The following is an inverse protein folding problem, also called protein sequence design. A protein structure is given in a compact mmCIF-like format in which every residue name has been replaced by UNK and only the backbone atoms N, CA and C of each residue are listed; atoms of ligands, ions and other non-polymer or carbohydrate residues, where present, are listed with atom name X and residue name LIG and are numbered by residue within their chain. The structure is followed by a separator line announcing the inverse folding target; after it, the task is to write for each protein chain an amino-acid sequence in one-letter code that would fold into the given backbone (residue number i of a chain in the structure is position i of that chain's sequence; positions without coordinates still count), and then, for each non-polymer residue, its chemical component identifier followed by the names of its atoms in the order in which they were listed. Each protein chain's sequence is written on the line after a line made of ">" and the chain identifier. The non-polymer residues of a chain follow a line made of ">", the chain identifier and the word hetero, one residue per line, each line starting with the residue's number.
data_IF_857603947522
#
_entry.id   IF_857603947522
#
_cell.length_a   1.000
_cell.length_b   1.000
_cell.length_c   1.000
_cell.angle_alpha   90.00
_cell.angle_beta   90.00
_cell.angle_gamma   90.00
#
_symmetry.space_group_name_H-M   'P 1'
#
loop_
_entity.id
_entity.type
_entity.pdbx_description
1 polymer ?
#
# COMPACT_ATOMS: atom_id res chain seq x y z
N UNK A 1 4.25 -10.35 -10.38
CA UNK A 1 4.14 -8.92 -9.88
C UNK A 1 4.66 -8.52 -8.78
N UNK A 2 5.96 -7.50 -8.69
CA UNK A 2 6.53 -7.08 -7.78
C UNK A 2 4.71 -6.95 -6.16
N UNK A 3 4.83 -7.68 -5.61
CA UNK A 3 4.07 -7.46 -4.15
C UNK A 3 4.01 -6.00 -3.80
N UNK A 4 5.38 -5.38 -3.53
CA UNK A 4 5.45 -3.70 -3.06
C UNK A 4 5.93 -2.88 -4.25
N UNK A 5 5.12 -1.78 -3.75
CA UNK A 5 5.41 -0.81 -4.50
C UNK A 5 6.84 -0.45 -4.30
N UNK A 6 7.67 -0.27 -2.51
CA UNK A 6 8.87 -0.13 -2.20
C UNK A 6 9.11 -0.97 -0.96
N UNK A 7 10.56 -1.02 -0.71
CA UNK A 7 10.55 -1.66 0.48
C UNK A 7 11.55 -0.65 0.92
N UNK A 8 11.60 -0.70 2.46
CA UNK A 8 12.34 0.05 3.20
C UNK A 8 14.00 -0.45 3.70
N UNK A 9 14.74 -0.03 3.25
CA UNK A 9 15.68 -0.84 4.20
C UNK A 9 16.72 0.36 4.75
N UNK A 10 16.79 -0.30 6.26
CA UNK A 10 17.31 0.66 7.55
C UNK A 10 18.15 0.14 8.50
N UNK A 11 19.11 1.11 9.25
CA UNK A 11 19.27 0.71 10.54
C UNK A 11 18.60 0.47 11.91
N UNK A 12 18.79 -0.27 12.45
CA UNK A 12 17.86 -0.06 13.19
C UNK A 12 17.39 1.30 14.25
N UNK A 13 18.97 1.74 14.56
CA UNK A 13 18.74 3.51 14.93
C UNK A 13 18.15 4.49 13.98
N UNK A 14 18.24 4.48 12.56
CA UNK A 14 17.13 4.90 11.50
C UNK A 14 15.59 5.20 12.16
N UNK A 15 15.37 4.07 12.74
CA UNK A 15 13.57 3.56 12.76
C UNK A 15 13.18 4.84 12.27
N UNK A 16 12.84 5.75 13.13
CA UNK A 16 11.99 7.16 13.82
C UNK A 16 11.82 7.26 12.13
N UNK A 17 13.08 7.43 11.61
CA UNK A 17 12.94 7.89 9.96
C UNK A 17 12.08 7.27 8.81
N UNK A 18 12.56 5.81 9.36
CA UNK A 18 11.82 5.20 8.57
C UNK A 18 10.02 4.48 8.57
N UNK A 19 9.61 5.02 9.92
CA UNK A 19 8.47 4.35 10.22
C UNK A 19 7.62 6.04 9.49
N UNK A 20 8.30 7.05 9.44
CA UNK A 20 7.72 8.16 9.21
C UNK A 20 7.61 8.52 7.56
N UNK A 21 8.37 7.75 7.11
CA UNK A 21 8.45 7.55 5.54
C UNK A 21 7.50 6.66 5.02
N UNK A 22 7.35 5.40 5.75
CA UNK A 22 6.63 4.27 5.49
C UNK A 22 5.26 4.36 5.94
N UNK A 23 4.49 5.47 7.12
CA UNK A 23 3.29 5.96 7.38
C UNK A 23 2.90 6.57 6.60
N UNK A 24 3.68 7.64 5.78
CA UNK A 24 3.28 8.95 5.20
C UNK A 24 3.24 8.43 3.22
N UNK A 25 3.99 7.49 3.07
CA UNK A 25 3.67 6.82 1.69
C UNK A 25 2.30 5.94 1.71
N UNK A 26 2.01 5.53 2.66
CA UNK A 26 1.32 4.17 3.00
C UNK A 26 -0.18 5.38 2.89
N UNK A 27 -0.18 6.56 3.45
CA UNK A 27 -1.01 7.56 3.46
C UNK A 27 -1.72 7.79 1.91
N UNK A 28 -0.54 7.93 1.37
CA UNK A 28 -0.55 7.60 -0.54
C UNK A 28 -1.33 6.51 -1.56
N UNK A 29 -1.44 5.76 -0.48
CA UNK A 29 -2.09 4.66 -1.60
C UNK A 29 -0.95 3.74 -1.56
N UNK A 30 0.78 4.12 -1.10
CA UNK A 30 1.98 2.97 -2.18
C UNK A 30 1.93 1.69 -1.37
N UNK A 31 2.13 1.01 -1.57
CA UNK A 31 2.40 -0.42 -0.71
C UNK A 31 3.46 -0.64 -0.52
N UNK A 32 3.93 -0.35 1.00
CA UNK A 32 5.58 0.06 1.47
C UNK A 32 5.55 -1.55 2.28
N UNK A 33 6.86 -2.20 1.99
CA UNK A 33 7.53 -3.67 2.73
C UNK A 33 8.48 -2.02 4.15
N UNK A 34 7.74 -2.65 5.18
CA UNK A 34 8.43 -1.96 6.40
C UNK A 34 8.69 -3.32 7.46
N UNK A 35 9.83 -3.48 7.87
CA UNK A 35 10.05 -4.65 8.69
C UNK A 35 9.44 -5.00 9.82
N UNK A 36 8.97 -3.91 10.38
CA UNK A 36 7.65 -3.54 11.89
C UNK A 36 6.19 -4.03 11.71
N UNK A 37 5.68 -3.77 10.29
CA UNK A 37 4.97 -4.63 9.86
C UNK A 37 5.02 -5.50 9.88
N UNK A 38 6.06 -6.45 9.39
CA UNK A 38 6.21 -7.95 9.01
C UNK A 38 6.82 -8.96 9.92
N UNK A 39 6.15 -7.92 11.45
CA UNK A 39 6.99 -8.68 12.87
C UNK A 39 6.54 -10.19 13.27
N UNK A 40 5.53 -9.99 13.35
CA UNK A 40 4.64 -12.00 13.17
C UNK A 40 5.14 -12.16 12.12
N UNK A 41 5.46 -12.31 10.63
CA UNK A 41 5.57 -13.38 9.66
C UNK A 41 7.22 -12.96 9.36
N UNK A 42 7.91 -12.35 10.21
CA UNK A 42 9.45 -12.58 10.22
C UNK A 42 9.67 -13.32 11.47
N UNK A 43 8.95 -13.61 12.71
CA UNK A 43 9.38 -14.30 13.74
C UNK A 43 9.37 -15.87 13.71
N UNK A 44 10.56 -16.20 13.57
CA UNK A 44 11.13 -17.75 13.28
C UNK A 44 11.78 -17.82 11.85
N UNK A 45 11.82 -17.36 10.62
CA UNK A 45 12.25 -17.08 9.82
C UNK A 45 13.53 -16.63 9.41
N UNK A 46 14.62 -17.40 8.53
CA UNK A 46 15.34 -16.96 9.03
C UNK A 46 15.88 -15.77 7.90
N UNK A 47 15.68 -14.41 8.68
CA UNK A 47 15.22 -12.79 8.10
C UNK A 47 16.06 -12.54 6.96
N UNK A 48 17.37 -13.36 6.61
CA UNK A 48 18.52 -12.95 5.35
C UNK A 48 17.92 -12.97 4.17
N UNK A 49 17.24 -14.84 4.11
CA UNK A 49 16.77 -14.88 3.41
C UNK A 49 15.22 -14.70 2.59
N UNK A 50 14.65 -14.13 3.82
CA UNK A 50 13.22 -13.81 3.79
C UNK A 50 13.91 -11.98 3.09
N UNK A 51 14.23 -11.08 3.74
CA UNK A 51 14.55 -10.00 2.99
C UNK A 51 15.66 -10.20 1.89
N UNK A 52 16.24 -10.86 1.72
CA UNK A 52 16.73 -10.98 0.13
C UNK A 52 15.93 -10.95 -0.59
N UNK A 53 14.93 -11.85 -0.89
CA UNK A 53 14.06 -12.10 -1.62
C UNK A 53 13.31 -10.93 -1.87
N UNK A 54 12.54 -10.16 -0.34
CA UNK A 54 11.53 -9.17 -1.07
C UNK A 54 12.26 -8.28 -1.59
N UNK A 55 13.99 -7.39 -0.99
CA UNK A 55 14.65 -6.48 -1.85
C UNK A 55 14.83 -7.03 -3.53
N UNK A 56 14.94 -8.19 -3.79
CA UNK A 56 15.14 -8.67 -4.98
C UNK A 56 14.10 -8.81 -6.26
N UNK A 57 12.80 -9.47 -5.20
CA UNK A 57 11.92 -10.10 -6.45
C UNK A 57 10.76 -9.51 -5.74
N UNK A 58 10.16 -9.15 -4.66
CA UNK A 58 8.86 -8.46 -4.10
C UNK A 58 8.64 -6.87 -3.82
N UNK A 59 9.79 -5.96 -4.42
CA UNK A 59 9.56 -4.43 -4.53
C UNK A 59 9.82 -4.27 -5.44
N UNK A 60 9.28 -3.10 -6.03
CA UNK A 60 9.61 -2.58 -7.62
C UNK A 60 11.13 -1.21 -6.99
N UNK A 61 10.97 -1.01 -5.96
CA UNK A 61 12.44 0.03 -5.95
C UNK A 61 12.78 -0.59 -4.63
N UNK A 62 13.82 -0.05 -3.62
CA UNK A 62 14.38 -0.34 -2.64
C UNK A 62 14.39 0.80 -2.01
N UNK A 63 14.35 1.71 -0.86
CA UNK A 63 14.76 2.84 -0.53
C UNK A 63 15.87 2.30 0.65
N UNK A 64 16.83 3.16 0.42
CA UNK A 64 18.05 2.39 1.39
C UNK A 64 18.23 3.83 2.18
N UNK A 65 17.85 3.65 3.60
CA UNK A 65 18.41 4.95 4.34
C UNK A 65 19.99 4.83 4.79
N UNK A 66 20.61 5.39 4.00
CA UNK A 66 22.10 5.50 3.96
C UNK A 66 22.84 6.06 5.22
N UNK A 67 22.78 5.53 6.28
CA UNK A 67 23.91 6.48 7.24
C UNK A 67 25.18 5.74 7.55
N UNK A 68 25.82 6.13 8.84
CA UNK A 68 26.66 5.39 9.52
C UNK A 68 26.59 4.24 10.37
N UNK A 69 25.44 4.06 10.77
CA UNK A 69 24.84 2.99 11.56
C UNK A 69 24.29 2.05 10.67
N UNK A 70 23.87 2.02 9.35
CA UNK A 70 23.87 1.10 8.71
C UNK A 70 24.76 0.67 7.40
N UNK A 71 26.13 1.62 7.20
CA UNK A 71 27.25 0.61 7.28
C UNK A 71 27.74 0.18 8.06
N UNK A 72 27.78 0.60 9.47
CA UNK A 72 28.26 -0.82 10.58
C UNK A 72 27.75 -2.08 10.89
N UNK A 73 26.44 -1.81 10.53
CA UNK A 73 25.76 -2.90 10.97
C UNK A 73 25.04 -3.92 10.15
N UNK A 74 24.57 -3.41 9.14
CA UNK A 74 23.97 -3.84 7.97
C UNK A 74 25.05 -4.34 6.95
N UNK A 75 26.44 -3.73 7.00
CA UNK A 75 27.20 -3.64 6.02
C UNK A 75 28.41 -4.61 6.27
N UNK A 76 28.28 -4.88 7.85
CA UNK A 76 29.97 -5.58 8.39
C UNK A 76 29.24 -7.49 8.29
N UNK A 77 28.57 -7.93 7.87
CA UNK A 77 28.51 -9.57 7.73
C UNK A 77 28.72 -9.54 6.24
N UNK A 78 30.25 -10.01 6.28
CA UNK A 78 30.99 -10.26 4.57
C UNK A 78 29.61 -10.88 3.69
N UNK A 79 29.50 -12.39 4.33
CA UNK A 79 28.47 -13.35 3.59
C UNK A 79 27.34 -12.35 3.31
N UNK A 80 26.79 -11.42 3.95
CA UNK A 80 25.31 -10.68 3.92
C UNK A 80 25.85 -9.64 3.08
N UNK A 81 27.28 -9.33 2.68
CA UNK A 81 27.43 -8.29 1.55
C UNK A 81 27.07 -8.41 0.46
N UNK A 82 27.85 -9.78 0.16
CA UNK A 82 28.18 -10.03 -0.94
C UNK A 82 27.07 -10.91 -2.13
N UNK A 83 25.94 -11.48 -0.79
CA UNK A 83 24.66 -11.52 -1.46
C UNK A 83 23.54 -10.21 -1.60
N UNK A 84 23.59 -9.47 -0.78
CA UNK A 84 22.79 -8.01 -1.12
C UNK A 84 23.66 -7.56 -2.06
N UNK A 85 24.70 -7.21 -2.30
CA UNK A 85 25.67 -6.54 -3.11
C UNK A 85 25.44 -6.95 -4.39
N UNK A 86 25.45 -8.11 -4.76
CA UNK A 86 24.97 -9.25 -5.60
C UNK A 86 23.47 -8.76 -6.57
N UNK A 87 22.17 -8.61 -5.64
CA UNK A 87 20.98 -8.75 -5.79
C UNK A 87 21.21 -6.97 -6.38
N UNK A 88 21.59 -6.04 -5.20
CA UNK A 88 21.88 -4.90 -5.80
C UNK A 88 22.61 -4.30 -7.47
N UNK A 89 23.37 -4.97 -7.90
CA UNK A 89 24.48 -4.39 -8.80
C UNK A 89 23.66 -5.17 -9.75
N UNK A 90 22.85 -6.02 -9.90
CA UNK A 90 22.10 -6.79 -11.14
C UNK A 90 21.13 -5.68 -11.62
N UNK A 91 20.76 -4.48 -10.78
CA UNK A 91 19.25 -3.40 -11.10
C UNK A 91 19.31 -2.22 -11.42
N UNK A 92 20.30 -1.75 -12.42
CA UNK A 92 20.82 -0.24 -11.71
C UNK A 92 20.22 0.95 -11.36
N UNK A 93 18.78 0.80 -11.02
CA UNK A 93 17.25 1.93 -11.31
C UNK A 93 16.98 1.48 -9.72
N UNK A 94 17.29 0.55 -9.37
CA UNK A 94 16.23 -0.37 -8.11
C UNK A 94 16.13 0.51 -6.82
N UNK A 95 17.15 0.73 -6.38
CA UNK A 95 18.13 1.35 -5.50
C UNK A 95 17.66 2.57 -5.14
N UNK A 96 17.09 3.10 -4.27
CA UNK A 96 16.99 4.79 -4.39
C UNK A 96 17.71 4.71 -3.15
N UNK A 97 18.67 5.54 -3.23
CA UNK A 97 19.61 6.06 -1.85
C UNK A 97 19.11 7.34 -0.90
N UNK A 98 18.94 7.20 -0.25
CA UNK A 98 18.20 8.45 0.77
C UNK A 98 19.46 8.83 2.14
N UNK A 99 20.07 9.86 1.53
CA UNK A 99 20.74 9.54 2.82
C UNK A 99 20.65 10.82 3.90
N UNK A 100 20.75 9.96 5.05
CA UNK A 100 20.76 10.73 6.24
C UNK A 100 22.29 11.18 6.80
N UNK A 101 23.35 11.20 6.78
CA UNK A 101 24.71 11.42 6.63
C UNK A 101 25.65 11.64 6.16
N UNK A 102 26.71 11.40 5.96
CA UNK A 102 27.65 11.67 4.73
C UNK A 102 28.48 10.12 4.45
N UNK A 103 27.75 9.26 4.88
CA UNK A 103 28.24 7.87 4.76
C UNK A 103 28.61 7.48 3.78
N UNK A 104 29.42 6.58 3.68
CA UNK A 104 29.45 5.59 2.18
C UNK A 104 28.95 4.61 2.51
N UNK A 105 28.73 3.93 1.35
CA UNK A 105 27.82 2.38 1.84
C UNK A 105 28.75 1.61 0.60
N UNK A 106 29.65 0.41 0.67
CA UNK A 106 29.95 -0.31 -0.14
C UNK A 106 29.04 -0.67 -1.61
N UNK A 107 29.39 -0.60 -2.84
CA UNK A 107 28.50 -1.24 -3.62
C UNK A 107 27.63 -0.26 -4.07
N UNK A 108 27.06 1.05 -3.62
CA UNK A 108 26.90 1.91 -3.98
C UNK A 108 28.09 2.99 -4.85
N UNK A 109 28.09 3.26 -6.05
CA UNK A 109 28.45 3.91 -6.75
C UNK A 109 28.61 5.42 -6.72
N UNK A 110 29.53 5.65 -6.32
CA UNK A 110 29.50 7.52 -6.15
C UNK A 110 28.87 8.56 -7.40
N UNK A 111 28.51 7.60 -8.58
CA UNK A 111 27.76 8.08 -9.88
C UNK A 111 26.39 7.63 -9.44
N UNK A 112 26.30 7.30 -8.45
CA UNK A 112 24.26 6.76 -8.26
C UNK A 112 24.00 8.50 -7.65
N UNK A 113 22.83 8.18 -8.62
CA UNK A 113 21.85 10.07 -7.75
C UNK A 113 21.36 9.63 -7.05
N UNK A 114 21.07 10.60 -5.69
CA UNK A 114 20.96 10.41 -4.29
C UNK A 114 19.80 11.37 -3.63
N UNK A 115 18.96 11.22 -2.93
CA UNK A 115 18.53 12.16 -2.19
C UNK A 115 18.99 12.66 -0.71
N UNK A 116 19.32 13.72 -0.46
CA UNK A 116 20.02 13.84 0.93
C UNK A 116 18.66 14.50 2.07
N UNK A 117 18.26 13.78 3.01
CA UNK A 117 17.27 13.66 4.17
C UNK A 117 17.37 15.14 4.77
N UNK A 118 18.27 15.81 4.62
CA UNK A 118 19.19 16.91 5.67
C UNK A 118 18.44 18.21 4.95
N UNK A 119 18.45 18.10 3.29
CA UNK A 119 18.40 19.26 2.70
C UNK A 119 16.73 19.69 1.88
N UNK A 120 16.14 17.97 2.06
CA UNK A 120 14.74 18.30 1.47
C UNK A 120 13.61 18.09 2.65
N UNK A 121 12.28 18.64 2.41
CA UNK A 121 11.44 18.22 3.15
C UNK A 121 10.73 16.90 2.69
N UNK A 122 10.30 16.29 3.80
CA UNK A 122 9.45 14.92 4.24
C UNK A 122 8.85 14.96 3.03
N UNK A 123 7.28 15.93 3.03
CA UNK A 123 6.77 15.61 2.20
C UNK A 123 7.42 15.89 0.55
N UNK A 124 8.05 16.53 0.32
CA UNK A 124 8.59 16.41 -1.42
C UNK A 124 9.71 15.02 -1.40
N UNK A 125 10.45 14.81 -0.32
CA UNK A 125 10.62 13.42 -0.48
C UNK A 125 9.65 12.08 -0.79
N UNK A 126 8.66 12.46 -0.59
CA UNK A 126 7.09 11.70 -0.54
C UNK A 126 6.62 11.83 -1.97
N UNK A 127 6.62 13.03 -2.57
CA UNK A 127 6.26 13.06 -3.68
C UNK A 127 7.70 12.41 -5.19
N UNK A 128 8.78 12.59 -4.67
CA UNK A 128 9.88 11.73 -5.69
C UNK A 128 9.52 10.62 -5.63
N UNK A 129 9.25 9.90 -4.15
CA UNK A 129 9.52 8.84 -4.49
C UNK A 129 7.49 7.90 -5.12
N UNK A 130 6.85 8.84 -4.82
CA UNK A 130 5.76 8.57 -5.62
C UNK A 130 5.72 8.34 -7.18
N UNK A 131 6.36 9.53 -7.53
CA UNK A 131 7.00 10.18 -9.09
C UNK A 131 7.10 8.59 -9.27
N UNK A 132 8.68 8.27 -8.92
CA UNK A 132 8.93 7.38 -9.49
C UNK A 132 8.48 5.83 -9.45
N UNK A 133 7.45 5.63 -8.66
CA UNK A 133 6.83 4.58 -8.73
C UNK A 133 5.52 4.77 -9.71
N UNK A 134 4.92 5.87 -9.62
CA UNK A 134 3.92 6.08 -10.91
C UNK A 134 4.55 5.86 -12.27
N UNK A 135 5.70 6.47 -12.43
CA UNK A 135 6.04 6.54 -13.39
C UNK A 135 6.36 5.06 -13.98
N UNK A 136 6.73 3.92 -12.54
CA UNK A 136 6.84 2.61 -13.15
C UNK A 136 5.67 2.18 -13.46
N UNK A 137 5.14 2.02 -12.56
CA UNK A 137 3.36 1.58 -13.26
C UNK A 137 3.11 2.12 -14.58
N UNK A 138 3.03 3.13 -14.96
CA UNK A 138 2.43 4.01 -16.25
C UNK A 138 3.86 2.62 -17.43
N UNK A 139 5.17 2.77 -17.19
CA UNK A 139 6.39 2.07 -17.57
C UNK A 139 5.38 0.49 -18.31
N UNK A 140 4.81 -0.28 -17.20
CA UNK A 140 4.60 -1.28 -17.45
C UNK A 140 3.41 -1.77 -17.38
N UNK A 141 2.22 -0.60 -17.71
CA UNK A 141 0.81 -0.78 -18.12
C UNK A 141 0.27 -1.26 -17.07
N UNK A 142 0.65 -0.61 -15.65
CA UNK A 142 -0.32 -1.27 -14.44
C UNK A 142 -1.07 0.60 -14.56
N UNK A 143 -2.13 0.58 -14.67
CA UNK A 143 -2.80 1.35 -14.89
C UNK A 143 -3.93 1.25 -13.18
N UNK A 144 -3.66 2.80 -12.31
CA UNK A 144 -4.55 3.16 -11.37
C UNK A 144 -6.08 3.18 -11.98
N UNK A 145 -6.60 2.41 -12.42
CA UNK A 145 -8.61 2.81 -12.89
C UNK A 145 -9.60 2.66 -11.82
N UNK A 146 -10.07 2.97 -11.78
CA UNK A 146 -11.30 3.27 -11.23
C UNK A 146 -11.79 1.97 -10.92
N UNK A 147 -11.40 1.17 -10.27
CA UNK A 147 -12.04 -0.37 -9.77
C UNK A 147 -13.19 -0.06 -8.41
N UNK A 148 -14.57 -0.57 -9.28
CA UNK A 148 -15.52 -0.68 -8.54
C UNK A 148 -15.79 -1.78 -7.83
N UNK A 149 -16.78 -1.27 -6.81
CA UNK A 149 -17.34 -2.93 -5.68
C UNK A 149 -17.70 -4.07 -6.83
N UNK A 150 -18.64 -3.97 -7.72
CA UNK A 150 -18.66 -4.55 -8.87
C UNK A 150 -17.88 -5.14 -9.36
N UNK A 151 -16.72 -4.66 -9.93
CA UNK A 151 -15.30 -5.28 -10.74
C UNK A 151 -15.20 -6.55 -9.47
N UNK A 152 -14.60 -5.86 -8.52
CA UNK A 152 -14.42 -6.69 -7.19
C UNK A 152 -14.77 -7.82 -6.86
N UNK A 153 -16.41 -7.92 -7.28
CA UNK A 153 -17.56 -8.88 -6.80
C UNK A 153 -17.08 -10.16 -8.18
N UNK A 154 -17.29 -9.44 -9.24
CA UNK A 154 -16.98 -9.96 -10.09
C UNK A 154 -15.90 -11.18 -10.38
N UNK A 155 -14.45 -10.51 -10.19
CA UNK A 155 -13.05 -10.98 -10.28
C UNK A 155 -13.55 -11.57 -8.80
N UNK A 156 -13.88 -11.61 -8.00
CA UNK A 156 -13.62 -13.13 -6.87
C UNK A 156 -14.71 -13.66 -6.99
N UNK A 157 -16.03 -13.79 -8.16
CA UNK A 157 -16.84 -14.62 -8.25
C UNK A 157 -18.12 -14.60 -7.28
N UNK A 158 -18.30 -13.50 -6.62
CA UNK A 158 -18.97 -13.12 -5.55
C UNK A 158 -20.43 -13.33 -6.25
N UNK A 159 -21.66 -13.89 -5.50
CA UNK A 159 -22.49 -13.90 -6.65
C UNK A 159 -22.81 -14.33 -7.87
N UNK A 160 -21.64 -14.75 -8.20
CA UNK A 160 -21.19 -16.30 -9.66
C UNK A 160 -22.83 -17.41 -9.76
N UNK A 161 -23.37 -17.54 -8.80
CA UNK A 161 -24.92 -18.25 -9.37
C UNK A 161 -26.22 -16.93 -9.17
N UNK A 162 -25.80 -16.16 -9.60
CA UNK A 162 -26.83 -15.29 -9.73
C UNK A 162 -27.27 -15.02 -11.45
N UNK A 163 -28.48 -15.05 -11.76
CA UNK A 163 -28.57 -15.01 -13.51
C UNK A 163 -28.01 -14.16 -14.11
N UNK A 164 -27.49 -12.44 -13.17
CA UNK A 164 -26.77 -11.60 -13.32
C UNK A 164 -25.96 -11.16 -12.76
N UNK A 165 -24.69 -10.16 -13.25
CA UNK A 165 -23.64 -10.23 -12.32
C UNK A 165 -24.44 -9.08 -11.30
N UNK A 166 -23.65 -8.85 -10.11
CA UNK A 166 -24.33 -7.89 -9.19
C UNK A 166 -23.67 -6.52 -9.66
N UNK A 167 -24.47 -5.82 -9.75
CA UNK A 167 -24.15 -4.21 -9.78
C UNK A 167 -24.13 -3.01 -8.67
N UNK A 168 -22.75 -2.30 -9.01
CA UNK A 168 -23.31 -1.24 -7.73
C UNK A 168 -24.64 -0.64 -7.87
N UNK A 169 -25.45 -0.80 -8.63
CA UNK A 169 -26.88 -0.09 -8.51
C UNK A 169 -27.68 -0.96 -7.58
N UNK A 170 -27.33 -2.29 -7.07
CA UNK A 170 -27.72 -3.26 -6.58
C UNK A 170 -27.22 -3.13 -4.94
N UNK A 171 -26.51 -2.47 -4.95
CA UNK A 171 -25.72 -2.12 -3.55
C UNK A 171 -26.54 -0.94 -2.88
N UNK A 172 -26.84 -0.82 -1.82
CA UNK A 172 -27.12 0.59 -1.45
C UNK A 172 -26.58 0.78 0.49
N UNK A 173 -26.31 1.81 0.47
CA UNK A 173 -25.82 2.74 1.87
C UNK A 173 -26.30 3.69 2.45
N UNK A 174 -26.20 4.26 3.47
CA UNK A 174 -26.50 5.59 4.36
C UNK A 174 -25.77 6.56 4.21
N UNK A 175 -25.38 8.14 4.10
CA UNK A 175 -24.34 8.02 4.46
C UNK A 175 -24.48 8.97 5.75
N UNK A 176 -23.33 8.52 6.53
CA UNK A 176 -23.43 9.15 8.06
C UNK A 176 -24.04 10.56 7.91
N UNK A 177 -23.31 11.46 7.09
CA UNK A 177 -23.38 12.89 7.40
C UNK A 177 -24.78 13.49 7.00
N UNK A 178 -25.66 13.25 6.03
CA UNK A 178 -26.49 14.40 5.27
C UNK A 178 -27.65 12.50 5.21
N UNK A 179 -27.58 11.42 6.13
CA UNK A 179 -28.60 10.20 6.22
C UNK A 179 -28.97 10.07 4.89
N UNK A 180 -28.53 9.96 4.22
CA UNK A 180 -29.19 10.49 2.78
C UNK A 180 -29.09 8.40 2.15
N UNK A 181 -29.99 8.22 1.81
CA UNK A 181 -30.10 6.29 1.49
C UNK A 181 -29.73 6.74 0.03
N UNK A 182 -28.59 6.25 -0.60
CA UNK A 182 -28.46 5.68 -1.71
C UNK A 182 -28.11 4.71 -2.53
N UNK A 183 -27.58 4.49 -3.62
CA UNK A 183 -27.08 3.49 -4.18
C UNK A 183 -25.73 3.67 -4.65
N UNK A 184 -24.77 2.67 -4.48
CA UNK A 184 -23.65 3.23 -4.78
C UNK A 184 -23.56 3.66 -6.11
N UNK A 185 -24.27 3.33 -7.19
CA UNK A 185 -24.20 3.66 -8.76
C UNK A 185 -24.29 5.14 -8.58
N UNK A 186 -25.06 6.02 -7.43
CA UNK A 186 -25.12 7.14 -7.16
C UNK A 186 -23.97 8.05 -6.66
N UNK A 187 -22.77 7.83 -6.49
CA UNK A 187 -21.99 7.71 -5.46
C UNK A 187 -20.71 8.51 -6.93
N UNK A 188 -20.15 9.52 -6.47
CA UNK A 188 -19.17 10.82 -7.30
C UNK A 188 -18.08 9.24 -7.00
N UNK A 189 -17.50 8.96 -7.94
CA UNK A 189 -16.20 7.97 -8.20
C UNK A 189 -15.36 8.76 -8.26
N UNK A 190 -14.03 8.91 -7.31
CA UNK A 190 -12.85 9.88 -7.71
C UNK A 190 -11.60 8.95 -7.55
N UNK A 191 -10.63 8.61 -8.15
CA UNK A 191 -9.26 8.44 -7.73
C UNK A 191 -7.96 8.62 -7.17
N UNK A 192 -8.03 8.45 -5.71
CA UNK A 192 -6.70 9.01 -4.95
C UNK A 192 -5.44 8.22 -4.59
N UNK A 193 -4.72 8.58 -5.16
CA UNK A 193 -3.39 6.81 -5.29
C UNK A 193 -4.37 5.78 -6.33
N UNK A 194 -3.67 4.74 -5.34
CA UNK A 194 -4.40 3.55 -5.64
C UNK A 194 -5.78 3.36 -5.12
N UNK A 195 -6.57 4.28 -4.48
CA UNK A 195 -7.95 3.87 -4.24
C UNK A 195 -8.81 4.55 -5.00
N UNK A 196 -9.67 3.66 -5.06
CA UNK A 196 -11.18 4.10 -5.73
C UNK A 196 -11.85 4.71 -4.27
N UNK A 197 -12.82 5.83 -4.66
CA UNK A 197 -13.42 6.73 -3.51
C UNK A 197 -14.55 6.68 -4.05
N UNK A 198 -15.57 5.64 -3.33
CA UNK A 198 -17.30 6.11 -3.09
C UNK A 198 -17.24 7.91 -2.53
N UNK A 199 -17.68 8.61 -3.14
CA UNK A 199 -18.46 9.74 -2.26
C UNK A 199 -19.87 10.01 -2.40
N UNK A 200 -20.65 10.44 -1.29
CA UNK A 200 -21.93 10.79 -1.11
C UNK A 200 -22.42 11.74 -2.23
N UNK A 201 -23.97 11.12 -3.05
CA UNK A 201 -24.01 12.08 -4.25
C UNK A 201 -24.63 13.48 -4.01
N UNK A 202 -24.37 13.79 -2.18
CA UNK A 202 -24.21 15.12 -1.79
C UNK A 202 -22.88 15.67 -1.81
N UNK A 203 -22.10 15.15 -1.74
CA UNK A 203 -20.36 15.46 -2.06
C UNK A 203 -19.77 15.61 -0.11
N UNK A 204 -21.08 14.87 0.64
CA UNK A 204 -20.59 15.29 1.83
C UNK A 204 -19.28 14.00 2.49
N UNK A 205 -18.99 13.20 2.01
CA UNK A 205 -18.39 12.27 2.41
C UNK A 205 -17.78 11.10 1.54
N UNK A 206 -16.67 10.19 1.54
CA UNK A 206 -16.62 8.93 1.69
C UNK A 206 -17.44 7.99 2.07
N UNK A 207 -17.91 7.34 1.22
CA UNK A 207 -18.52 6.12 1.71
C UNK A 207 -18.24 4.67 1.59
N UNK A 208 -17.49 4.48 0.41
CA UNK A 208 -16.83 2.93 0.07
C UNK A 208 -15.13 3.71 0.00
N UNK A 209 -14.31 3.25 -0.05
CA UNK A 209 -13.22 3.06 -0.19
C UNK A 209 -12.79 1.96 -0.97
N UNK A 210 -12.05 1.70 -1.65
CA UNK A 210 -11.40 -0.02 -2.66
C UNK A 210 -10.22 0.77 -2.91
N UNK A 211 -9.38 -0.20 -1.91
CA UNK A 211 -7.89 -0.47 -2.47
C UNK A 211 -6.94 -1.46 -2.75
N UNK A 212 -6.07 -1.69 -2.40
CA UNK A 212 -4.72 -2.45 -2.47
C UNK A 212 -4.82 -3.11 -0.63
N UNK A 213 -4.95 -4.52 -0.36
CA UNK A 213 -4.16 -4.93 0.85
C UNK A 213 -2.85 -4.37 1.27
N UNK A 214 -2.82 -4.01 2.26
CA UNK A 214 -1.53 -3.65 3.09
C UNK A 214 -1.15 -5.17 3.88
N UNK A 215 0.21 -5.41 4.31
CA UNK A 215 0.63 -6.17 4.60
C UNK A 215 0.26 -6.99 5.99
N UNK A 216 0.14 -5.39 6.78
CA UNK A 216 -0.68 -6.12 8.06
C UNK A 216 -2.02 -6.11 7.94
N UNK A 217 -2.72 -6.90 8.49
CA UNK A 217 -3.82 -7.11 8.87
C UNK A 217 -4.54 -6.09 10.10
N UNK A 218 -5.17 -5.03 9.61
CA UNK A 218 -5.72 -4.06 10.50
C UNK A 218 -6.98 -4.18 11.19
N UNK A 219 -7.42 -5.24 11.88
CA UNK A 219 -8.68 -5.60 12.48
C UNK A 219 -9.59 -4.60 12.10
N UNK A 220 -11.01 -4.97 11.91
CA UNK A 220 -12.15 -3.84 11.47
C UNK A 220 -11.07 -2.39 10.51
N UNK A 221 -10.18 -2.58 9.55
CA UNK A 221 -10.12 -1.35 8.53
C UNK A 221 -10.90 -1.60 7.21
N UNK A 222 -11.61 -3.13 7.03
CA UNK A 222 -12.24 -3.32 5.60
C UNK A 222 -12.21 -5.21 6.01
N UNK A 223 -13.09 -5.34 4.57
CA UNK A 223 -12.23 -7.03 3.89
C UNK A 223 -11.71 -6.77 3.41
N UNK A 224 -11.10 -7.94 3.21
CA UNK A 224 -10.29 -8.35 1.95
C UNK A 224 -10.81 -9.22 0.64
N UNK A 225 -11.01 -9.22 0.19
CA UNK A 225 -11.10 -9.85 -1.51
C UNK A 225 -9.88 -10.06 -2.16
N UNK A 226 -9.26 -11.24 -1.94
CA UNK A 226 -8.56 -11.24 -3.16
C UNK A 226 -7.42 -10.56 -2.72
N UNK A 227 -7.43 -9.67 -3.92
CA UNK A 227 -6.24 -8.46 -4.14
C UNK A 227 -6.39 -7.08 -4.03
N UNK A 228 -7.76 -6.74 -3.52
CA UNK A 228 -8.57 -5.75 -2.79
C UNK A 228 -8.97 -5.43 -1.16
N UNK A 229 -9.27 -4.80 -0.78
CA UNK A 229 -9.80 -4.53 0.48
C UNK A 229 -10.93 -3.18 0.27
N UNK A 230 -12.28 -3.39 0.56
CA UNK A 230 -13.30 -2.99 0.22
C UNK A 230 -13.38 -2.24 1.58
N UNK A 231 -13.32 -0.69 2.05
CA UNK A 231 -13.66 -0.39 3.33
C UNK A 231 -15.17 0.68 3.24
N UNK A 232 -15.67 0.27 3.76
CA UNK A 232 -17.58 0.88 4.10
C UNK A 232 -17.83 1.21 5.13
N UNK A 233 -17.90 2.95 5.47
CA UNK A 233 -18.43 3.75 6.59
C UNK A 233 -19.71 3.16 7.19
N UNK A 234 -21.06 2.80 6.11
CA UNK A 234 -21.93 2.49 7.15
C UNK A 234 -21.91 0.77 6.21
N UNK A 235 -23.17 0.06 6.59
CA UNK A 235 -23.57 -1.24 6.36
C UNK A 235 -23.99 -0.99 4.52
N UNK A 236 -23.41 -1.98 3.72
CA UNK A 236 -23.67 -2.14 2.51
C UNK A 236 -24.75 -2.82 1.96
N UNK A 237 -26.35 -3.06 1.97
CA UNK A 237 -27.28 -3.71 1.47
C UNK A 237 -27.09 -4.61 0.32
N UNK A 238 -26.78 -5.14 -0.37
CA UNK A 238 -26.83 -6.21 -1.62
C UNK A 238 -28.01 -6.71 -2.01
N UNK A 239 -28.72 -6.53 -2.89
CA UNK A 239 -30.00 -6.82 -3.10
C UNK A 239 -30.15 -7.06 -4.96
N UNK A 240 -29.65 -8.38 -5.48
CA UNK A 240 -30.69 -8.01 -7.02
C UNK A 240 -31.81 -8.72 -6.77
N UNK A 241 -32.77 -8.95 -8.04
CA UNK A 241 -33.77 -9.02 -8.31
C UNK A 241 -34.29 -10.27 -8.52
N UNK A 242 -33.23 -11.29 -8.17
CA UNK A 242 -32.88 -12.65 -8.33
C UNK A 242 -33.02 -13.24 -6.70
N UNK A 243 -32.26 -12.32 -5.92
CA UNK A 243 -32.30 -13.26 -4.48
C UNK A 243 -33.56 -12.64 -3.34
N UNK A 244 -33.23 -14.27 -3.01
CA UNK A 244 -34.80 -14.26 -1.75
C UNK A 244 -34.07 -13.49 -0.70
N UNK A 245 -33.24 -13.12 -0.22
CA UNK A 245 -32.55 -12.73 0.79
C UNK A 245 -31.35 -11.62 0.23
N UNK A 246 -31.18 -10.18 1.15
CA UNK A 246 -30.11 -9.67 0.55
C UNK A 246 -28.81 -10.10 1.98
N UNK A 247 -27.94 -9.60 1.32
CA UNK A 247 -26.67 -9.55 1.69
C UNK A 247 -26.32 -8.18 2.70
N UNK A 248 -25.68 -8.51 3.66
CA UNK A 248 -25.31 -7.38 4.27
C UNK A 248 -23.82 -7.63 4.35
N UNK A 249 -22.88 -6.48 4.10
CA UNK A 249 -21.67 -6.07 3.84
C UNK A 249 -21.58 -4.65 5.23
N UNK A 250 -21.50 -5.35 6.27
CA UNK A 250 -21.48 -4.83 7.68
C UNK A 250 -20.43 -3.59 7.25
N UNK A 251 -20.72 -2.47 8.18
CA UNK A 251 -19.55 -1.72 8.25
C UNK A 251 -18.62 -1.66 9.20
N UNK A 252 -17.55 -1.15 9.41
CA UNK A 252 -16.68 -1.77 10.63
C UNK A 252 -15.85 -0.37 10.90
N UNK A 253 -15.99 -0.06 12.35
CA UNK A 253 -15.58 1.24 12.97
C UNK A 253 -14.73 2.00 12.60
N UNK A 254 -13.35 0.97 12.09
CA UNK A 254 -11.97 1.20 11.41
C UNK A 254 -11.92 1.83 10.30
N UNK A 255 -12.72 1.70 9.11
CA UNK A 255 -12.68 1.83 8.23
C UNK A 255 -12.06 2.99 7.41
N UNK A 256 -12.61 3.82 7.56
CA UNK A 256 -11.98 5.12 7.11
C UNK A 256 -10.78 5.55 8.03
N UNK A 257 -10.05 4.86 8.64
CA UNK A 257 -9.07 5.43 9.83
C UNK A 257 -7.54 5.59 9.53
N UNK A 258 -7.40 6.79 9.08
CA UNK A 258 -6.09 7.04 8.57
C UNK A 258 -4.89 6.52 9.24
N UNK A 259 -4.98 6.21 10.63
CA UNK A 259 -3.88 5.95 11.31
C UNK A 259 -4.27 4.47 12.12
N UNK A 260 -4.45 3.44 12.60
CA UNK A 260 -4.21 2.80 13.57
C UNK A 260 -3.92 3.41 14.98
N UNK A 261 -5.53 3.66 15.63
CA UNK A 261 -5.42 4.18 16.79
C UNK A 261 -4.67 3.10 18.22
N UNK A 262 -4.31 4.07 18.71
CA UNK A 262 -3.17 3.55 19.92
C UNK A 262 -4.13 2.58 20.59
N UNK A 263 -3.96 1.44 20.87
CA UNK A 263 -4.90 0.79 22.23
C UNK A 263 -4.37 1.35 23.24
#
# INVERSE_FOLDING_TARGET
>A
MPIYDIAISFAGEDRAIAEKLASTLVTKGINVFYDEYAQADLWGKDLYVHLTKIYKDEAKYCLMLVSENYAKKQWTNHERKAAQARAFAENREYILPLRLDDASVDGILDTTGYIDYRKIELEKIIEIISSKIHDYNKAHGITYEIVRIEDVFQKQKIGADQPHPIRDSDMTTVCPACNTTQRLSDAHLSLNGDETIYTCRNGCQPLVVIGRPGEVAWPGRGYRLGDYVVRNVRDILVKTESMGAAICINASNAALMKTRPKD
#
